data_IF_624359803723
#
_entry.id   IF_624359803723
#
_cell.length_a   1.000
_cell.length_b   1.000
_cell.length_c   1.000
_cell.angle_alpha   90.00
_cell.angle_beta   90.00
_cell.angle_gamma   90.00
#
_symmetry.space_group_name_H-M   'P 1'
#
loop_
_entity.id
_entity.type
_entity.pdbx_description
1 polymer ?
#
# COMPACT_ATOMS: atom_id res chain seq x y z
N UNK A 1 25.95 -15.41 -8.22
CA UNK A 1 25.27 -16.15 -6.60
C UNK A 1 24.12 -15.00 -6.28
N UNK A 2 23.71 -13.83 -6.74
CA UNK A 2 23.22 -12.76 -5.94
C UNK A 2 21.66 -12.94 -6.18
N UNK A 3 21.73 -12.88 -7.91
CA UNK A 3 20.92 -13.27 -8.66
C UNK A 3 19.52 -14.02 -8.25
N UNK A 4 20.18 -15.27 -7.82
CA UNK A 4 19.10 -16.30 -7.28
C UNK A 4 18.52 -15.94 -5.78
N UNK A 5 18.95 -15.03 -5.41
CA UNK A 5 18.22 -14.68 -3.80
C UNK A 5 19.53 -15.28 -2.64
N UNK A 6 20.06 -16.99 -3.69
CA UNK A 6 20.68 -17.65 -2.15
C UNK A 6 22.67 -16.97 -2.08
N UNK A 7 22.59 -16.27 -1.30
CA UNK A 7 23.63 -16.12 -1.24
C UNK A 7 23.92 -16.02 0.93
N UNK A 8 25.86 -15.72 1.14
CA UNK A 8 26.03 -15.74 2.99
C UNK A 8 25.83 -14.49 3.03
N UNK A 9 25.83 -14.41 4.29
CA UNK A 9 24.91 -13.16 4.96
C UNK A 9 25.95 -11.91 4.54
N UNK A 10 27.32 -12.02 4.65
CA UNK A 10 27.96 -11.32 4.11
C UNK A 10 27.98 -10.45 2.63
N UNK A 11 27.40 -11.19 1.61
CA UNK A 11 26.88 -11.01 0.24
C UNK A 11 25.23 -10.33 0.88
N UNK A 12 24.39 -11.32 1.45
CA UNK A 12 23.47 -10.16 1.44
C UNK A 12 23.87 -8.89 2.06
N UNK A 13 24.56 -8.62 3.43
CA UNK A 13 24.48 -7.42 3.86
C UNK A 13 24.99 -6.50 2.71
N UNK A 14 26.24 -6.54 1.92
CA UNK A 14 26.60 -5.66 0.60
C UNK A 14 25.36 -5.48 -0.59
N UNK A 15 24.77 -6.67 -0.36
CA UNK A 15 23.60 -6.34 -1.63
C UNK A 15 22.25 -5.46 -1.52
N UNK A 16 21.72 -5.58 0.59
CA UNK A 16 21.42 -4.43 0.83
C UNK A 16 21.69 -2.73 0.42
N UNK A 17 22.81 -2.81 0.91
CA UNK A 17 23.68 -1.24 0.72
C UNK A 17 23.89 -0.77 -1.02
N UNK A 18 23.52 -2.29 -1.59
CA UNK A 18 23.86 -1.98 -3.36
C UNK A 18 22.73 -1.42 -3.60
N UNK A 19 21.76 -2.08 -3.26
CA UNK A 19 20.27 -1.66 -3.61
C UNK A 19 19.51 -0.44 -3.23
N UNK A 20 20.05 -0.11 -1.79
CA UNK A 20 19.64 1.82 -1.20
C UNK A 20 20.83 2.52 -1.99
N UNK A 21 21.86 2.46 -2.45
CA UNK A 21 22.22 3.25 -3.43
C UNK A 21 21.69 3.55 -4.50
N UNK A 22 21.31 2.44 -5.50
CA UNK A 22 20.80 2.20 -6.64
C UNK A 22 19.25 3.17 -7.03
N UNK A 23 18.56 2.69 -5.58
CA UNK A 23 17.49 3.30 -4.94
C UNK A 23 17.70 4.95 -5.44
N UNK A 24 18.67 5.28 -4.58
CA UNK A 24 18.52 6.58 -4.24
C UNK A 24 19.57 7.22 -5.68
N UNK A 25 19.94 6.51 -5.99
CA UNK A 25 20.43 7.32 -7.55
C UNK A 25 18.81 7.51 -8.84
N UNK A 26 18.06 6.44 -8.69
CA UNK A 26 17.07 6.27 -9.07
C UNK A 26 15.79 7.69 -8.64
N UNK A 27 15.62 7.69 -7.41
CA UNK A 27 15.10 8.82 -6.95
C UNK A 27 15.45 10.46 -7.20
N UNK A 28 16.82 10.18 -7.19
CA UNK A 28 17.39 11.45 -7.87
C UNK A 28 17.01 12.08 -9.21
N UNK A 29 17.20 11.00 -9.96
CA UNK A 29 16.71 10.80 -11.29
C UNK A 29 15.61 11.41 -11.43
N UNK A 30 14.83 10.50 -10.59
CA UNK A 30 13.48 10.71 -11.39
C UNK A 30 12.88 12.01 -10.70
N UNK A 31 13.71 12.87 -9.38
CA UNK A 31 13.31 14.26 -8.68
C UNK A 31 13.47 14.97 -9.76
N UNK A 32 14.73 15.20 -10.47
CA UNK A 32 15.58 16.15 -11.21
C UNK A 32 14.56 15.97 -12.37
N UNK A 33 14.50 14.99 -13.07
CA UNK A 33 13.40 14.46 -14.23
C UNK A 33 12.29 15.14 -14.14
N UNK A 34 11.35 14.69 -12.71
CA UNK A 34 9.87 15.28 -12.44
C UNK A 34 10.33 17.01 -12.39
N UNK A 35 11.28 17.72 -11.85
CA UNK A 35 11.40 18.77 -11.57
C UNK A 35 11.49 20.05 -13.10
N UNK A 36 12.40 18.97 -13.69
CA UNK A 36 13.13 19.84 -15.03
C UNK A 36 11.75 20.09 -16.24
N UNK A 37 10.84 18.53 -15.90
CA UNK A 37 9.49 18.66 -17.00
C UNK A 37 8.93 19.83 -16.16
N UNK A 38 8.54 19.53 -15.27
CA UNK A 38 7.60 20.83 -14.42
C UNK A 38 7.71 22.38 -14.69
N UNK A 39 9.23 22.16 -14.12
CA UNK A 39 9.24 23.83 -14.91
C UNK A 39 9.27 24.30 -16.57
N UNK A 40 9.00 23.65 -17.36
CA UNK A 40 8.29 23.71 -18.64
C UNK A 40 6.61 23.46 -18.81
N UNK A 41 6.36 23.39 -17.14
CA UNK A 41 4.82 23.71 -17.56
C UNK A 41 4.42 25.40 -17.50
N UNK A 42 3.65 26.15 -18.53
CA UNK A 42 2.95 27.59 -18.32
C UNK A 42 2.09 27.56 -17.33
N UNK A 43 2.27 28.08 -16.21
CA UNK A 43 1.73 28.37 -15.10
C UNK A 43 0.93 29.79 -14.89
N UNK A 44 1.71 30.89 -15.61
CA UNK A 44 1.64 32.10 -15.48
C UNK A 44 0.01 32.34 -16.34
N UNK A 45 -0.46 31.68 -17.28
CA UNK A 45 -1.66 31.45 -17.87
C UNK A 45 -2.71 31.93 -17.16
N UNK A 46 -2.34 30.61 -15.87
CA UNK A 46 -3.57 30.31 -15.21
C UNK A 46 -4.69 31.43 -15.23
N UNK A 47 -6.06 31.17 -15.32
CA UNK A 47 -6.69 32.36 -14.95
C UNK A 47 -7.24 32.58 -13.14
N UNK A 48 -7.64 34.01 -13.10
CA UNK A 48 -7.91 34.46 -12.00
C UNK A 48 -6.86 35.60 -11.71
N UNK A 49 -7.12 36.76 -10.87
CA UNK A 49 -6.15 37.68 -10.55
C UNK A 49 -5.49 37.86 -9.36
N UNK A 50 -5.63 36.64 -8.38
CA UNK A 50 -5.24 36.58 -7.06
C UNK A 50 -3.98 35.62 -7.03
N UNK A 51 -3.91 35.92 -5.90
CA UNK A 51 -2.73 35.09 -5.88
C UNK A 51 -2.11 33.47 -5.83
N UNK A 52 -1.76 32.83 -6.65
CA UNK A 52 -2.12 31.15 -7.29
C UNK A 52 -0.63 30.40 -6.78
N UNK A 53 -0.75 29.41 -6.32
CA UNK A 53 -0.21 28.57 -6.10
C UNK A 53 -0.23 27.10 -6.76
N UNK A 54 0.32 26.91 -7.86
CA UNK A 54 0.19 25.67 -8.94
C UNK A 54 1.03 25.11 -8.59
N UNK A 55 0.29 23.85 -9.09
CA UNK A 55 1.20 22.43 -8.93
C UNK A 55 0.68 21.19 -10.00
N UNK A 56 1.25 20.22 -10.98
CA UNK A 56 1.00 19.41 -11.70
C UNK A 56 1.43 18.27 -11.17
N UNK A 57 -0.07 17.40 -11.16
CA UNK A 57 -0.22 16.01 -11.48
C UNK A 57 -0.01 14.94 -12.53
N UNK A 58 1.61 14.51 -12.35
CA UNK A 58 1.91 13.31 -13.45
C UNK A 58 1.30 12.21 -13.55
N UNK A 59 0.95 11.41 -14.57
CA UNK A 59 -0.11 10.09 -15.05
C UNK A 59 1.69 10.11 -15.94
N UNK A 60 2.59 8.60 -15.60
CA UNK A 60 3.47 8.29 -16.09
C UNK A 60 3.51 6.55 -17.21
N UNK A 61 2.00 6.41 -16.20
CA UNK A 61 1.01 5.26 -16.93
C UNK A 61 0.74 4.94 -18.37
N UNK A 62 0.42 4.48 -19.13
CA UNK A 62 -0.11 4.16 -20.53
C UNK A 62 -1.15 4.42 -20.88
N UNK A 63 -1.85 4.58 -19.42
CA UNK A 63 -3.72 4.40 -19.57
C UNK A 63 -4.06 5.92 -18.57
N UNK A 64 -4.70 6.81 -19.25
CA UNK A 64 -5.79 7.73 -18.32
C UNK A 64 -5.99 7.20 -17.19
N UNK A 65 -5.90 8.05 -15.93
CA UNK A 65 -6.05 7.78 -14.50
C UNK A 65 -7.33 8.45 -13.61
N UNK A 66 -8.56 8.31 -13.10
CA UNK A 66 -8.89 8.66 -12.19
C UNK A 66 -8.32 8.60 -10.66
N UNK A 67 -8.12 8.91 -9.71
CA UNK A 67 -7.35 8.81 -8.64
C UNK A 67 -7.29 9.09 -7.50
N UNK A 68 -7.61 9.45 -6.20
CA UNK A 68 -7.08 10.33 -5.32
C UNK A 68 -5.76 10.83 -5.05
N UNK A 69 -5.39 12.05 -5.12
CA UNK A 69 -4.48 12.62 -4.86
C UNK A 69 -3.97 13.33 -3.65
N UNK A 70 -3.08 13.34 -2.72
CA UNK A 70 -2.31 14.04 -1.66
C UNK A 70 -1.36 14.62 -1.99
N UNK A 71 -1.36 15.88 -1.41
CA UNK A 71 0.01 17.17 -1.85
C UNK A 71 -0.22 18.11 -0.36
N UNK A 72 1.10 18.09 -0.04
CA UNK A 72 0.98 18.74 1.10
C UNK A 72 1.97 20.39 0.45
N UNK A 73 1.81 21.06 0.61
CA UNK A 73 2.22 22.51 0.32
C UNK A 73 2.68 23.59 1.36
N UNK A 74 3.53 24.46 1.10
CA UNK A 74 4.17 25.20 2.02
C UNK A 74 3.57 26.44 1.57
N UNK A 75 2.55 27.04 2.60
CA UNK A 75 2.41 28.37 2.46
C UNK A 75 2.86 29.69 2.97
N UNK A 76 2.78 30.72 2.71
CA UNK A 76 3.18 31.61 4.10
C UNK A 76 4.65 31.56 4.28
N UNK A 77 5.92 31.63 3.41
CA UNK A 77 7.04 31.35 3.67
C UNK A 77 8.09 32.56 4.31
N UNK A 78 8.36 32.16 5.45
CA UNK A 78 9.33 33.14 5.80
C UNK A 78 10.35 33.10 6.13
N UNK A 79 11.49 33.74 5.66
CA UNK A 79 12.77 33.15 5.50
C UNK A 79 13.63 34.30 6.47
N UNK A 80 12.99 35.32 7.29
CA UNK A 80 13.48 35.84 8.81
C UNK A 80 13.91 34.61 9.86
N UNK A 81 14.45 33.47 9.26
CA UNK A 81 14.68 32.66 10.29
C UNK A 81 15.45 32.70 11.30
N UNK A 82 16.42 33.76 11.55
CA UNK A 82 17.28 34.28 12.58
C UNK A 82 16.49 34.76 13.57
N UNK A 83 15.29 35.02 13.76
CA UNK A 83 14.55 34.96 14.65
C UNK A 83 14.07 34.04 15.68
N UNK A 84 13.99 34.12 17.21
CA UNK A 84 14.15 32.84 17.87
C UNK A 84 12.41 32.52 17.74
N UNK A 85 11.23 33.50 17.43
CA UNK A 85 9.94 32.91 16.99
C UNK A 85 9.27 32.80 16.13
N UNK A 86 9.96 32.39 14.74
CA UNK A 86 10.36 31.89 13.51
C UNK A 86 9.02 30.39 14.14
N UNK A 87 9.38 29.78 14.76
CA UNK A 87 8.63 28.88 14.96
C UNK A 87 7.42 28.90 15.49
N UNK A 88 6.82 29.79 16.21
CA UNK A 88 5.65 30.55 17.05
C UNK A 88 4.69 31.23 16.08
N UNK A 89 5.87 31.94 15.29
CA UNK A 89 5.17 33.00 14.73
C UNK A 89 4.66 32.11 13.34
N UNK A 90 4.95 31.26 12.99
CA UNK A 90 4.66 30.39 11.76
C UNK A 90 2.89 29.24 12.05
N UNK A 91 3.29 28.95 13.18
CA UNK A 91 1.94 28.19 14.48
C UNK A 91 1.05 29.22 14.58
N UNK A 92 1.05 30.61 14.86
CA UNK A 92 -0.09 31.33 14.65
C UNK A 92 -0.54 31.94 13.35
N UNK A 93 0.34 31.82 12.25
CA UNK A 93 -0.65 32.05 10.51
C UNK A 93 -1.68 31.15 10.69
N UNK A 94 -3.04 31.89 10.89
CA UNK A 94 -3.96 31.27 10.20
C UNK A 94 -4.30 31.46 8.91
N UNK A 95 -4.55 29.92 8.35
CA UNK A 95 -5.24 29.79 7.06
C UNK A 95 -6.37 30.46 6.37
N UNK A 96 -6.00 31.12 5.51
CA UNK A 96 -7.37 31.49 4.78
C UNK A 96 -7.78 30.61 3.92
N UNK A 97 -9.34 30.86 3.85
CA UNK A 97 -10.28 30.07 3.36
C UNK A 97 -9.31 30.00 1.97
N UNK A 98 -9.32 28.78 0.92
CA UNK A 98 -9.13 28.34 0.25
C UNK A 98 -9.86 27.51 -0.67
N UNK A 99 -9.48 27.33 -1.99
CA UNK A 99 -10.28 26.79 -3.09
C UNK A 99 -9.11 26.18 -4.45
N UNK A 100 -9.51 25.25 -4.65
CA UNK A 100 -8.77 24.44 -5.87
C UNK A 100 -9.03 24.56 -7.10
N UNK A 101 -8.58 25.05 -8.31
CA UNK A 101 -9.07 25.02 -9.45
C UNK A 101 -7.82 24.17 -10.02
N UNK A 102 -9.24 23.64 -11.20
CA UNK A 102 -7.99 23.01 -12.73
C UNK A 102 -7.46 24.33 -13.68
N UNK A 103 -6.58 24.20 -14.31
CA UNK A 103 -5.95 24.74 -15.22
C UNK A 103 -7.09 25.23 -16.66
N UNK A 104 -8.41 25.84 -16.42
CA UNK A 104 -9.54 26.03 -17.11
C UNK A 104 -10.15 26.97 -15.90
N UNK A 105 -9.85 27.14 -14.64
CA UNK A 105 -10.32 27.88 -13.62
C UNK A 105 -11.78 27.18 -13.02
N UNK A 106 -11.86 26.18 -13.69
CA UNK A 106 -13.02 25.56 -12.43
C UNK A 106 -12.88 25.10 -11.07
N UNK A 107 -13.39 25.00 -10.71
CA UNK A 107 -13.33 24.90 -9.11
C UNK A 107 -13.28 23.04 -8.87
N UNK A 108 -12.36 22.69 -8.11
CA UNK A 108 -12.49 20.86 -8.05
C UNK A 108 -12.74 21.01 -6.35
N UNK A 109 -13.52 19.96 -6.74
CA UNK A 109 -13.69 19.52 -4.57
C UNK A 109 -12.76 19.07 -4.49
N UNK A 110 -11.99 19.99 -3.26
CA UNK A 110 -10.98 19.56 -2.64
C UNK A 110 -10.68 19.59 -1.19
N UNK A 111 -10.14 18.44 -0.33
CA UNK A 111 -10.34 18.96 1.52
C UNK A 111 -8.79 19.66 1.76
N UNK A 112 -8.89 20.94 1.77
CA UNK A 112 -7.85 21.87 2.05
C UNK A 112 -7.79 21.74 3.69
N UNK A 113 -6.53 21.17 4.32
CA UNK A 113 -6.76 21.13 5.72
C UNK A 113 -5.36 21.71 6.46
N UNK A 114 -4.96 22.50 7.75
CA UNK A 114 -4.15 22.65 8.53
C UNK A 114 -3.14 21.13 8.70
N UNK A 115 -1.91 21.69 7.94
CA UNK A 115 -1.08 20.20 8.27
C UNK A 115 0.21 20.73 9.00
N UNK A 116 0.31 21.67 10.01
CA UNK A 116 1.08 22.21 10.87
C UNK A 116 1.99 22.89 9.71
N UNK A 117 3.45 23.62 10.76
CA UNK A 117 4.37 24.14 10.01
C UNK A 117 5.59 22.76 9.66
N UNK A 118 6.11 23.76 8.74
CA UNK A 118 7.51 23.21 7.84
C UNK A 118 8.43 24.35 7.83
N UNK A 119 9.64 23.85 7.76
CA UNK A 119 11.23 23.81 7.80
C UNK A 119 11.41 23.57 6.76
N UNK A 120 11.78 24.18 5.71
CA UNK A 120 12.38 23.94 4.20
C UNK A 120 13.56 25.22 3.61
N UNK A 121 14.31 25.02 2.55
CA UNK A 121 15.26 25.30 1.67
C UNK A 121 14.49 26.04 0.27
N UNK A 122 14.92 27.02 -0.01
CA UNK A 122 15.18 27.14 -1.56
C UNK A 122 16.78 26.96 -2.35
N UNK A 123 16.90 26.04 -3.24
CA UNK A 123 18.49 26.14 -3.64
C UNK A 123 18.59 27.01 -4.93
N UNK A 124 18.62 28.19 -4.44
CA UNK A 124 18.75 29.46 -6.00
C UNK A 124 20.45 28.92 -6.27
N UNK A 125 20.55 28.90 -7.55
CA UNK A 125 21.45 28.53 -8.64
C UNK A 125 23.13 29.64 -8.13
N UNK A 126 22.59 31.00 -8.23
CA UNK A 126 23.54 32.46 -8.35
C UNK A 126 23.46 32.36 -6.46
N UNK A 127 23.17 31.69 -5.01
CA UNK A 127 23.18 32.34 -4.30
C UNK A 127 23.01 31.08 -2.75
N UNK A 128 23.32 31.52 -1.99
CA UNK A 128 23.44 30.30 -1.02
C UNK A 128 22.14 29.79 -0.46
N UNK A 129 21.83 28.45 -0.11
CA UNK A 129 20.64 28.14 0.11
C UNK A 129 19.51 29.19 1.34
N UNK A 130 18.20 29.36 0.78
CA UNK A 130 17.45 30.36 1.89
C UNK A 130 16.54 29.37 2.54
N UNK A 131 17.05 29.66 3.88
CA UNK A 131 15.87 28.69 4.79
C UNK A 131 14.74 29.80 4.68
N UNK A 132 13.50 28.54 5.04
CA UNK A 132 12.23 29.08 5.15
C UNK A 132 11.44 28.33 6.60
N UNK A 133 10.80 29.23 6.98
CA UNK A 133 9.79 28.73 8.05
C UNK A 133 8.43 28.98 7.00
N UNK A 134 7.38 27.77 7.23
CA UNK A 134 6.15 27.67 6.55
C UNK A 134 4.84 27.45 7.18
N UNK A 135 3.64 28.03 6.77
CA UNK A 135 2.58 27.17 6.81
C UNK A 135 2.29 26.15 5.95
N UNK A 136 1.46 24.73 6.52
CA UNK A 136 1.75 23.36 5.60
C UNK A 136 0.27 23.11 5.44
N UNK A 137 -0.49 22.96 4.42
CA UNK A 137 -1.49 22.54 3.70
C UNK A 137 -1.45 21.37 3.30
N UNK A 138 -2.63 20.32 4.04
CA UNK A 138 -2.76 19.28 2.95
C UNK A 138 -3.98 19.37 1.96
N UNK A 139 -4.11 18.96 0.92
CA UNK A 139 -4.63 18.99 -0.40
C UNK A 139 -5.29 17.52 -0.84
N UNK A 140 -6.12 17.36 -0.37
CA UNK A 140 -6.99 16.11 -1.07
C UNK A 140 -8.04 16.10 -1.97
N UNK A 141 -7.84 15.66 -3.13
CA UNK A 141 -8.83 15.68 -4.31
C UNK A 141 -8.77 14.37 -5.10
N UNK A 142 -9.84 14.32 -5.78
CA UNK A 142 -9.85 13.57 -7.35
C UNK A 142 -9.16 14.27 -8.35
N UNK A 143 -8.18 13.48 -8.81
CA UNK A 143 -7.55 13.93 -10.29
C UNK A 143 -7.87 12.89 -11.16
N UNK A 144 -8.26 13.40 -12.22
CA UNK A 144 -8.26 12.73 -13.76
C UNK A 144 -6.94 13.35 -14.44
N UNK A 145 -6.16 12.50 -14.78
CA UNK A 145 -4.95 12.53 -15.09
C UNK A 145 -4.58 12.07 -16.55
N UNK A 146 -4.47 12.53 -18.08
CA UNK A 146 -4.22 11.48 -19.32
C UNK A 146 -3.52 10.38 -19.06
N UNK A 147 -3.38 9.35 -20.00
CA UNK A 147 -1.93 8.73 -20.03
C UNK A 147 -0.68 9.83 -20.76
N UNK A 148 0.47 9.07 -20.17
CA UNK A 148 1.95 9.70 -20.25
C UNK A 148 1.42 11.34 -20.32
N UNK A 149 0.99 12.36 -19.56
CA UNK A 149 0.18 13.47 -19.33
C UNK A 149 0.75 13.74 -17.78
N UNK A 150 0.04 15.00 -17.57
CA UNK A 150 -0.21 15.90 -16.45
C UNK A 150 -1.46 16.48 -16.76
N UNK A 151 -1.51 17.04 -15.16
CA UNK A 151 -2.74 18.15 -15.23
C UNK A 151 -2.60 19.31 -14.15
N UNK A 152 -2.85 20.46 -14.37
CA UNK A 152 -2.13 21.80 -14.03
C UNK A 152 -3.48 21.80 -12.72
N UNK A 153 -3.02 22.29 -11.42
CA UNK A 153 -4.52 22.67 -10.47
C UNK A 153 -3.87 24.06 -9.77
N UNK A 154 -4.63 24.79 -9.50
CA UNK A 154 -3.70 25.37 -8.07
C UNK A 154 -4.77 26.26 -7.20
N UNK A 155 -3.98 26.34 -6.07
CA UNK A 155 -4.72 27.35 -4.97
C UNK A 155 -5.06 28.14 -4.91
N UNK A 156 -6.20 29.15 -4.85
CA UNK A 156 -6.14 30.49 -4.59
C UNK A 156 -7.12 30.62 -3.23
N UNK A 157 -6.77 31.92 -2.66
CA UNK A 157 -7.51 32.59 -1.33
C UNK A 157 -9.07 32.64 -2.49
N UNK A 158 -9.87 32.07 -1.51
CA UNK A 158 -11.48 32.51 -1.15
C UNK A 158 -11.96 32.95 -0.02
N UNK A 159 -13.34 33.50 -0.47
CA UNK A 159 -13.91 34.01 0.72
C UNK A 159 -14.44 33.14 1.95
N UNK A 160 -15.03 31.86 1.38
CA UNK A 160 -15.61 30.91 2.02
C UNK A 160 -14.65 29.54 1.91
N UNK A 161 -14.35 28.57 3.33
CA UNK A 161 -13.45 27.18 2.58
C UNK A 161 -14.52 26.56 1.92
N UNK A 162 -14.34 25.79 0.98
CA UNK A 162 -14.43 25.21 0.19
C UNK A 162 -15.33 23.93 0.82
N UNK A 163 -16.37 23.49 0.73
CA UNK A 163 -17.22 22.55 1.98
C UNK A 163 -16.80 20.80 1.05
N UNK A 164 -16.31 20.08 1.82
CA UNK A 164 -16.29 18.55 0.96
C UNK A 164 -17.48 18.00 2.02
N UNK A 165 -18.48 17.25 1.56
CA UNK A 165 -19.47 16.28 2.09
C UNK A 165 -19.10 15.45 3.16
N UNK A 166 -19.30 15.57 4.43
CA UNK A 166 -19.16 14.53 5.28
C UNK A 166 -19.49 13.63 4.96
N UNK A 167 -19.35 12.75 4.74
CA UNK A 167 -19.82 10.89 4.35
C UNK A 167 -20.30 10.09 5.51
N UNK A 168 -21.16 10.08 5.83
CA UNK A 168 -21.84 8.87 7.29
C UNK A 168 -21.56 7.72 6.13
N UNK A 169 -21.90 6.67 7.33
CA UNK A 169 -21.91 5.08 7.05
C UNK A 169 -21.54 4.28 8.63
N UNK A 170 -21.57 3.32 8.32
CA UNK A 170 -21.18 2.16 9.34
C UNK A 170 -19.75 2.04 9.52
N UNK A 171 -19.10 1.48 10.51
CA UNK A 171 -17.83 2.06 10.85
C UNK A 171 -17.12 0.32 10.06
N UNK A 172 -17.47 -0.40 10.00
CA UNK A 172 -16.97 -1.58 9.35
C UNK A 172 -17.55 -1.66 7.16
N UNK A 173 -17.90 -0.44 6.57
CA UNK A 173 -18.20 -0.46 5.33
C UNK A 173 -17.70 0.21 4.84
N UNK A 174 -17.17 -0.04 3.78
CA UNK A 174 -16.50 0.77 2.18
C UNK A 174 -17.54 0.82 1.29
N UNK A 175 -17.70 1.91 0.80
CA UNK A 175 -18.52 1.92 -0.56
C UNK A 175 -18.06 2.90 -1.77
N UNK A 176 -18.22 2.54 -2.72
CA UNK A 176 -18.11 3.24 -3.95
C UNK A 176 -18.91 3.07 -5.02
N UNK A 177 -18.97 3.51 -6.31
CA UNK A 177 -19.84 3.12 -7.50
C UNK A 177 -19.28 1.71 -8.15
N UNK A 178 -18.20 1.13 -7.73
CA UNK A 178 -17.33 0.22 -8.47
C UNK A 178 -17.75 -0.98 -7.14
N UNK A 179 -17.45 -0.54 -5.64
CA UNK A 179 -17.85 -1.95 -5.01
C UNK A 179 -18.65 -1.57 -3.77
N UNK A 180 -18.93 -2.92 -2.84
CA UNK A 180 -18.64 -2.53 -1.63
C UNK A 180 -18.13 -3.85 -1.12
N UNK A 181 -17.80 -3.00 0.52
CA UNK A 181 -16.36 -4.21 1.42
C UNK A 181 -17.60 -3.52 2.43
N UNK A 182 -17.93 -5.09 3.19
CA UNK A 182 -18.36 -5.24 4.38
C UNK A 182 -17.04 -5.99 5.53
N UNK A 183 -16.72 -5.13 6.62
CA UNK A 183 -15.96 -6.03 6.97
C UNK A 183 -16.89 -7.16 8.54
N UNK A 184 -16.26 -8.01 8.47
CA UNK A 184 -16.68 -9.16 9.38
C UNK A 184 -16.13 -8.76 11.08
N UNK A 185 -16.79 -9.32 12.14
CA UNK A 185 -16.03 -9.54 13.71
C UNK A 185 -14.96 -9.82 13.65
N UNK A 186 -14.38 -10.33 12.87
CA UNK A 186 -13.59 -11.57 12.44
C UNK A 186 -12.45 -10.90 11.91
N UNK A 187 -12.62 -9.63 11.59
CA UNK A 187 -11.68 -8.55 10.29
C UNK A 187 -11.60 -9.68 9.04
N UNK A 188 -12.10 -10.60 8.93
CA UNK A 188 -12.31 -11.28 6.92
C UNK A 188 -13.66 -10.13 6.63
N UNK A 189 -13.49 -9.98 5.46
CA UNK A 189 -14.49 -8.93 4.58
C UNK A 189 -14.94 -9.70 3.48
N UNK A 190 -15.75 -9.37 3.09
CA UNK A 190 -16.81 -9.60 1.80
C UNK A 190 -16.49 -8.72 1.07
N UNK A 191 -16.44 -8.67 -0.37
CA UNK A 191 -16.45 -7.69 -1.31
C UNK A 191 -17.91 -7.92 -2.25
N UNK A 192 -18.71 -7.39 -2.88
CA UNK A 192 -19.24 -7.06 -3.91
C UNK A 192 -19.22 -6.19 -4.96
N UNK A 193 -18.58 -7.13 -6.12
CA UNK A 193 -18.48 -5.94 -7.41
C UNK A 193 -19.95 -5.63 -7.69
N UNK A 194 -20.44 -4.73 -8.01
CA UNK A 194 -21.37 -3.77 -8.23
C UNK A 194 -21.85 -4.41 -9.69
N UNK A 195 -20.48 -4.46 -10.59
CA UNK A 195 -20.93 -4.43 -12.14
C UNK A 195 -21.41 -6.03 -12.36
N UNK A 196 -21.25 -6.92 -11.57
CA UNK A 196 -21.31 -8.22 -12.10
C UNK A 196 -22.39 -8.88 -11.15
N UNK A 197 -22.61 -8.26 -9.55
CA UNK A 197 -23.26 -8.17 -8.78
C UNK A 197 -22.66 -9.62 -8.07
N UNK A 198 -21.96 -10.09 -8.11
CA UNK A 198 -20.96 -11.36 -7.42
C UNK A 198 -20.02 -10.58 -6.11
N UNK A 199 -20.79 -11.53 -4.59
CA UNK A 199 -19.93 -11.21 -3.94
C UNK A 199 -18.89 -12.30 -3.31
N UNK A 200 -17.90 -11.44 -2.85
CA UNK A 200 -16.55 -13.01 -2.76
C UNK A 200 -16.52 -12.56 -1.22
N UNK A 201 -16.46 -13.90 -0.34
CA UNK A 201 -16.72 -13.92 0.92
C UNK A 201 -15.46 -14.28 1.80
N UNK A 202 -15.23 -13.53 3.55
CA UNK A 202 -14.02 -14.45 3.86
C UNK A 202 -12.72 -14.01 3.32
N UNK A 203 -12.31 -13.00 2.84
CA UNK A 203 -11.99 -12.51 2.08
C UNK A 203 -10.47 -11.66 3.36
N UNK A 204 -9.04 -12.13 3.27
CA UNK A 204 -8.01 -11.52 3.74
C UNK A 204 -7.72 -12.08 5.54
N UNK A 205 -8.38 -13.77 5.68
CA UNK A 205 -8.33 -14.23 6.80
C UNK A 205 -6.67 -14.86 6.77
N UNK A 206 -5.45 -14.57 7.55
CA UNK A 206 -4.18 -15.08 7.83
C UNK A 206 -4.33 -16.43 8.36
N UNK A 207 -3.27 -17.31 7.94
CA UNK A 207 -3.59 -18.73 8.43
C UNK A 207 -1.60 -18.38 8.88
N UNK A 208 -1.28 -19.13 9.65
CA UNK A 208 0.13 -19.59 10.30
C UNK A 208 0.35 -21.01 10.79
N UNK A 209 1.07 -21.50 10.29
CA UNK A 209 1.29 -22.10 9.97
C UNK A 209 3.29 -23.05 10.15
N UNK A 210 3.60 -24.14 10.53
CA UNK A 210 4.99 -24.31 10.79
C UNK A 210 5.25 -24.44 9.42
N UNK A 211 7.62 -24.70 9.95
CA UNK A 211 7.74 -25.33 8.17
C UNK A 211 8.94 -25.74 8.69
N UNK A 212 9.27 -27.40 8.63
CA UNK A 212 10.23 -27.76 8.65
C UNK A 212 11.44 -27.84 7.59
N UNK A 213 11.18 -27.07 6.21
CA UNK A 213 12.02 -26.81 5.01
C UNK A 213 13.27 -26.87 5.36
N UNK A 214 13.83 -25.46 4.56
CA UNK A 214 14.81 -24.91 4.46
C UNK A 214 14.56 -23.64 3.56
N UNK A 215 15.19 -23.00 3.21
CA UNK A 215 15.44 -21.57 2.65
C UNK A 215 14.72 -21.88 0.70
N UNK A 216 14.68 -22.95 0.40
CA UNK A 216 13.93 -23.70 -0.76
C UNK A 216 12.73 -24.19 -0.54
N UNK A 217 12.39 -24.70 0.01
CA UNK A 217 11.32 -25.92 0.24
C UNK A 217 10.49 -25.47 1.27
N UNK A 218 9.15 -25.22 1.00
CA UNK A 218 8.30 -25.48 2.14
C UNK A 218 8.24 -26.81 2.51
N UNK A 219 7.72 -27.47 3.97
CA UNK A 219 7.39 -28.43 4.09
C UNK A 219 6.63 -28.15 5.29
N UNK A 220 5.54 -28.25 5.59
CA UNK A 220 4.37 -28.76 6.70
C UNK A 220 4.66 -29.89 7.74
N UNK A 221 4.57 -29.33 9.18
CA UNK A 221 5.16 -30.15 10.09
C UNK A 221 4.51 -31.03 10.65
N UNK A 222 4.88 -31.74 10.94
CA UNK A 222 4.10 -33.52 11.10
C UNK A 222 2.82 -33.20 11.47
N UNK A 223 2.47 -32.49 12.23
CA UNK A 223 1.25 -32.07 13.39
C UNK A 223 0.63 -31.23 12.57
N UNK A 224 0.24 -30.95 11.38
CA UNK A 224 -0.39 -30.06 10.74
C UNK A 224 -0.69 -28.93 11.08
N UNK A 225 -0.47 -28.28 12.04
CA UNK A 225 -1.29 -27.00 12.79
C UNK A 225 -1.39 -26.03 11.99
N UNK A 226 -2.54 -25.38 11.79
CA UNK A 226 -2.50 -24.62 11.34
C UNK A 226 -3.73 -23.33 12.17
N UNK A 227 -3.24 -22.34 12.58
CA UNK A 227 -3.65 -21.11 13.35
C UNK A 227 -4.11 -20.44 12.04
N UNK A 228 -5.33 -20.19 12.92
CA UNK A 228 -6.36 -19.06 11.79
C UNK A 228 -6.69 -17.90 12.37
N UNK A 229 -6.99 -16.77 11.88
CA UNK A 229 -7.64 -15.51 12.11
C UNK A 229 -8.97 -15.86 11.86
N UNK A 230 -9.59 -16.68 11.49
CA UNK A 230 -10.84 -17.14 11.14
C UNK A 230 -12.03 -17.56 12.15
N UNK A 231 -13.16 -16.61 12.28
CA UNK A 231 -13.64 -16.52 13.45
C UNK A 231 -13.12 -15.87 14.83
N UNK A 232 -11.96 -15.61 14.72
CA UNK A 232 -11.57 -14.50 16.02
C UNK A 232 -11.45 -13.36 15.98
N UNK A 233 -11.98 -13.21 17.01
CA UNK A 233 -12.83 -11.28 16.98
C UNK A 233 -11.69 -10.34 16.54
N UNK A 234 -11.78 -9.77 15.76
CA UNK A 234 -10.20 -8.44 15.67
C UNK A 234 -11.06 -7.49 16.43
N UNK A 235 -10.56 -6.06 16.34
CA UNK A 235 -10.40 -4.61 16.60
C UNK A 235 -10.78 -4.34 15.24
N UNK A 236 -11.82 -3.92 14.89
CA UNK A 236 -12.28 -3.04 13.80
C UNK A 236 -12.49 -1.56 14.10
N UNK A 237 -11.84 -0.62 13.17
CA UNK A 237 -12.01 0.58 13.57
C UNK A 237 -12.28 1.43 11.85
N UNK A 238 -12.93 2.28 11.37
CA UNK A 238 -13.49 3.49 10.69
C UNK A 238 -12.11 4.37 11.21
N UNK A 239 -11.12 4.26 10.59
CA UNK A 239 -10.11 5.80 10.75
C UNK A 239 -10.17 6.87 9.66
N UNK A 240 -10.66 6.57 8.96
CA UNK A 240 -10.83 7.77 7.91
C UNK A 240 -12.11 7.59 7.15
N UNK A 241 -12.79 8.93 6.58
CA UNK A 241 -14.53 8.39 5.96
C UNK A 241 -14.70 10.21 5.71
N UNK A 242 -14.61 10.21 4.14
CA UNK A 242 -15.19 11.55 3.49
C UNK A 242 -14.92 11.45 2.27
N UNK A 243 -15.57 12.47 1.42
CA UNK A 243 -15.79 12.29 -0.01
C UNK A 243 -15.10 11.93 -0.88
N UNK A 244 -13.66 11.41 -0.48
CA UNK A 244 -12.77 11.08 -1.36
C UNK A 244 -12.17 9.19 -1.08
N UNK A 245 -12.42 9.23 -0.08
CA UNK A 245 -11.78 7.48 0.13
C UNK A 245 -12.74 7.68 1.62
N UNK A 246 -13.04 5.89 1.95
CA UNK A 246 -12.59 5.62 3.43
C UNK A 246 -11.86 4.46 3.59
N UNK A 247 -11.09 4.30 4.93
CA UNK A 247 -10.35 3.91 5.64
C UNK A 247 -10.76 2.84 6.50
N UNK A 248 -10.50 1.65 6.60
CA UNK A 248 -10.87 0.84 7.89
C UNK A 248 -9.77 -0.26 8.36
N UNK A 249 -9.14 -0.02 9.69
CA UNK A 249 -7.97 -0.86 10.65
C UNK A 249 -8.86 -1.83 10.86
N UNK A 250 -8.23 -2.92 10.39
CA UNK A 250 -8.37 -4.36 11.49
C UNK A 250 -7.18 -4.71 12.50
N UNK A 251 -7.45 -5.09 13.48
CA UNK A 251 -6.06 -5.40 14.05
C UNK A 251 -6.26 -7.28 14.84
N UNK A 252 -5.37 -7.65 14.37
CA UNK A 252 -5.18 -9.04 15.53
C UNK A 252 -4.45 -9.40 16.14
N UNK A 253 -4.24 -10.26 17.19
CA UNK A 253 -3.36 -10.44 18.27
C UNK A 253 -3.40 -12.27 17.74
N UNK A 254 -2.50 -12.66 17.20
CA UNK A 254 -2.16 -14.40 17.20
C UNK A 254 -0.96 -14.45 18.29
N UNK A 255 -1.77 -15.79 18.96
CA UNK A 255 -0.72 -16.52 19.66
C UNK A 255 -0.08 -17.43 19.04
N UNK A 256 1.01 -17.34 18.50
CA UNK A 256 1.39 -18.71 17.55
C UNK A 256 2.92 -19.35 17.94
N UNK A 257 3.10 -20.51 17.98
CA UNK A 257 4.60 -21.19 18.17
C UNK A 257 5.68 -19.81 18.29
N UNK A 258 6.45 -20.19 19.19
CA UNK A 258 7.69 -19.44 18.78
C UNK A 258 8.71 -19.79 17.65
N UNK A 259 8.66 -21.20 17.32
CA UNK A 259 9.01 -21.66 16.34
C UNK A 259 8.82 -23.11 16.22
N UNK A 260 9.88 -23.80 15.45
CA UNK A 260 9.77 -25.50 15.79
C UNK A 260 10.10 -26.17 16.98
N UNK A 261 9.89 -27.25 17.85
CA UNK A 261 10.57 -28.01 18.40
C UNK A 261 11.75 -28.21 18.31
N UNK A 262 12.69 -28.50 19.31
CA UNK A 262 14.13 -28.95 19.39
C UNK A 262 14.30 -30.28 18.62
N UNK A 263 13.42 -31.20 18.64
CA UNK A 263 13.28 -32.04 17.51
C UNK A 263 14.15 -31.51 15.91
N UNK A 264 13.73 -30.93 15.39
CA UNK A 264 13.80 -29.76 14.22
C UNK A 264 15.53 -29.26 14.01
N UNK A 265 15.86 -28.81 15.27
CA UNK A 265 17.59 -28.25 14.79
C UNK A 265 18.54 -29.83 14.99
N UNK A 266 17.59 -30.88 16.00
CA UNK A 266 18.71 -32.17 16.18
C UNK A 266 18.95 -32.57 14.55
N UNK A 267 17.65 -32.33 14.02
CA UNK A 267 17.59 -33.41 12.67
C UNK A 267 18.48 -32.70 11.87
N UNK A 268 18.06 -31.22 11.66
CA UNK A 268 19.48 -30.47 11.06
C UNK A 268 20.92 -30.44 10.95
N UNK A 269 21.28 -30.63 12.77
CA UNK A 269 22.62 -30.90 12.85
C UNK A 269 23.11 -32.20 12.10
N UNK A 270 21.83 -33.62 12.43
CA UNK A 270 22.51 -34.70 11.97
C UNK A 270 22.49 -34.73 10.06
N UNK A 271 22.32 -33.41 9.61
CA UNK A 271 22.04 -32.87 7.96
C UNK A 271 20.41 -34.51 7.53
N UNK A 272 19.69 -34.52 8.30
CA UNK A 272 18.82 -35.15 7.68
C UNK A 272 17.51 -34.52 6.44
N UNK A 273 17.60 -35.12 5.69
CA UNK A 273 16.68 -34.72 4.56
C UNK A 273 15.49 -34.34 4.93
N UNK A 274 15.54 -33.11 4.46
CA UNK A 274 13.88 -32.17 4.61
C UNK A 274 12.74 -33.00 4.49
N UNK A 275 12.66 -33.46 3.27
CA UNK A 275 11.40 -34.46 2.98
C UNK A 275 11.06 -35.69 4.14
N UNK A 276 12.55 -35.25 5.25
CA UNK A 276 12.21 -37.20 5.71
C UNK A 276 12.60 -36.97 7.17
N UNK A 277 12.26 -35.45 7.56
CA UNK A 277 12.05 -34.60 8.97
C UNK A 277 10.85 -34.86 9.30
N UNK A 278 10.89 -35.10 11.10
CA UNK A 278 9.39 -35.39 11.86
C UNK A 278 9.65 -34.61 13.23
N UNK A 279 9.37 -33.46 13.04
CA UNK A 279 9.26 -32.51 14.13
C UNK A 279 7.67 -31.90 13.81
N UNK A 280 7.43 -31.01 15.28
CA UNK A 280 6.33 -30.63 15.35
C UNK A 280 6.46 -29.01 16.14
N UNK A 281 5.73 -28.15 15.95
CA UNK A 281 6.11 -27.03 16.47
C UNK A 281 6.40 -26.81 17.88
N UNK A 282 7.02 -25.93 18.38
CA UNK A 282 7.20 -25.55 20.34
C UNK A 282 5.64 -25.44 21.04
N UNK A 283 5.70 -25.94 21.62
CA UNK A 283 4.32 -25.55 22.81
C UNK A 283 5.20 -23.82 23.52
N UNK A 284 5.66 -23.29 22.92
CA UNK A 284 5.99 -21.63 23.55
C UNK A 284 5.59 -20.89 22.49
N UNK A 285 4.42 -20.10 23.18
CA UNK A 285 4.05 -19.10 22.15
C UNK A 285 4.13 -17.86 22.49
N UNK A 286 4.20 -17.23 21.01
CA UNK A 286 4.23 -15.59 21.29
C UNK A 286 3.75 -15.34 20.28
N UNK A 287 3.30 -13.58 20.84
CA UNK A 287 2.41 -12.83 20.26
C UNK A 287 2.48 -12.23 19.04
N UNK A 288 2.10 -12.39 17.87
CA UNK A 288 2.11 -12.20 16.68
C UNK A 288 0.73 -10.73 16.54
N UNK A 289 1.35 -9.66 16.41
CA UNK A 289 0.24 -8.42 16.00
C UNK A 289 0.50 -8.31 14.37
N UNK A 290 -1.26 -8.65 13.88
CA UNK A 290 -1.50 -8.18 12.41
C UNK A 290 -1.97 -7.31 12.68
N UNK A 291 -1.65 -6.17 11.64
CA UNK A 291 -2.46 -4.70 11.30
C UNK A 291 -3.01 -4.68 9.78
N UNK A 292 -4.11 -4.66 9.32
CA UNK A 292 -4.62 -4.33 8.24
C UNK A 292 -5.52 -3.38 7.59
N UNK A 293 -4.99 -2.41 7.01
CA UNK A 293 -5.52 -1.71 6.83
C UNK A 293 -6.28 -1.28 5.22
N UNK A 294 -7.95 -1.24 5.03
CA UNK A 294 -8.61 -1.58 4.10
C UNK A 294 -8.52 0.05 3.23
N UNK A 295 -8.29 0.30 2.49
CA UNK A 295 -8.30 2.09 1.96
C UNK A 295 -9.45 1.71 0.08
N UNK A 296 -10.91 2.53 0.36
CA UNK A 296 -11.60 2.17 -1.04
C UNK A 296 -11.35 3.67 -1.10
N UNK A 297 -10.88 4.35 -2.21
CA UNK A 297 -10.86 5.64 -3.16
C UNK A 297 -12.19 5.50 -3.59
N UNK A 298 -12.66 6.41 -4.22
CA UNK A 298 -13.69 6.73 -4.63
C UNK A 298 -14.08 6.32 -5.87
N UNK A 299 -13.17 6.59 -6.53
CA UNK A 299 -12.96 5.91 -8.36
C UNK A 299 -12.35 5.17 -8.40
N UNK A 300 -11.68 4.19 -7.27
CA UNK A 300 -10.73 2.95 -7.40
C UNK A 300 -12.04 2.50 -7.80
N UNK A 301 -11.45 1.07 -8.68
CA UNK A 301 -11.42 -0.18 -9.16
C UNK A 301 -11.42 -0.89 -8.47
N UNK A 302 -10.80 -1.27 -7.63
CA UNK A 302 -9.95 -2.12 -6.62
C UNK A 302 -10.04 -1.78 -5.19
N UNK A 303 -9.73 -2.72 -4.15
CA UNK A 303 -9.79 -2.71 -2.77
C UNK A 303 -8.24 -2.20 -2.70
N UNK A 304 -7.44 -1.53 -1.62
CA UNK A 304 -6.19 -1.62 -1.61
C UNK A 304 -5.88 -2.10 -0.13
N UNK A 305 -5.09 -2.81 -0.22
CA UNK A 305 -4.94 -3.84 1.39
C UNK A 305 -3.50 -3.45 2.08
N UNK A 306 -3.41 -3.07 3.16
CA UNK A 306 -1.65 -2.83 3.48
C UNK A 306 -1.71 -3.83 5.08
N UNK A 307 -0.55 -4.52 5.00
CA UNK A 307 -0.61 -5.53 6.22
C UNK A 307 0.81 -5.43 7.10
N UNK A 308 0.84 -4.92 8.32
CA UNK A 308 2.05 -4.80 8.92
C UNK A 308 1.22 -6.09 9.93
N UNK A 309 2.96 -6.49 9.76
CA UNK A 309 3.16 -8.24 10.40
C UNK A 309 4.42 -7.66 11.65
N UNK A 310 3.89 -7.77 12.87
CA UNK A 310 5.17 -8.23 14.24
C UNK A 310 5.61 -9.30 14.32
N UNK A 311 6.07 -9.49 13.48
CA UNK A 311 6.63 -11.16 13.89
C UNK A 311 8.05 -11.39 15.07
N UNK A 312 7.08 -12.38 15.35
CA UNK A 312 8.11 -12.91 16.62
C UNK A 312 8.28 -14.18 16.46
N UNK A 313 8.26 -15.14 15.67
CA UNK A 313 8.37 -16.40 15.44
C UNK A 313 9.06 -16.78 14.47
N UNK A 314 9.58 -18.20 14.37
CA UNK A 314 11.21 -18.50 13.43
C UNK A 314 10.05 -19.70 13.25
N UNK A 315 10.50 -20.48 12.01
CA UNK A 315 10.47 -21.58 11.32
C UNK A 315 8.68 -21.37 10.79
N UNK A 316 8.13 -20.81 10.87
CA UNK A 316 6.81 -20.97 10.14
C UNK A 316 6.45 -19.60 9.26
N UNK A 317 5.33 -20.29 8.04
CA UNK A 317 4.42 -19.44 7.18
C UNK A 317 3.71 -19.17 7.64
N UNK A 318 3.03 -17.41 7.48
CA UNK A 318 1.86 -17.03 7.21
C UNK A 318 1.51 -16.56 6.15
N UNK A 319 0.32 -16.58 5.84
CA UNK A 319 -0.46 -16.62 4.41
C UNK A 319 -1.40 -15.38 4.90
N UNK A 320 -2.24 -14.62 3.74
CA UNK A 320 -3.55 -14.40 3.81
C UNK A 320 -4.15 -15.26 2.88
N UNK A 321 -5.65 -15.63 2.93
CA UNK A 321 -6.11 -16.46 2.11
C UNK A 321 -7.52 -15.40 1.41
N UNK A 322 -7.27 -15.57 0.36
CA UNK A 322 -8.69 -15.37 -0.59
C UNK A 322 -9.48 -16.08 -1.28
N UNK A 323 -10.80 -16.79 -0.48
CA UNK A 323 -11.30 -17.37 -1.21
C UNK A 323 -12.00 -17.22 -2.03
N UNK A 324 -12.11 -17.48 -3.60
CA UNK A 324 -12.68 -16.68 -4.47
C UNK A 324 -14.12 -17.54 -5.06
N UNK A 325 -14.20 -18.64 -4.02
CA UNK A 325 -15.72 -19.43 -5.07
C UNK A 325 -16.28 -19.78 -6.18
N UNK A 326 -14.65 -19.58 -7.36
CA UNK A 326 -15.06 -19.50 -8.41
C UNK A 326 -14.42 -21.25 -8.70
N UNK A 327 -14.85 -21.60 -10.01
CA UNK A 327 -14.81 -23.03 -10.46
C UNK A 327 -14.11 -22.84 -11.59
N UNK A 328 -12.75 -23.21 -11.38
CA UNK A 328 -11.60 -22.67 -13.09
C UNK A 328 -10.82 -23.72 -11.82
N UNK A 329 -10.61 -24.72 -13.29
CA UNK A 329 -8.95 -25.04 -13.05
C UNK A 329 -7.68 -24.88 -13.10
N UNK A 330 -7.83 -23.68 -13.72
CA UNK A 330 -6.56 -22.99 -13.49
C UNK A 330 -6.85 -21.49 -13.13
N UNK A 331 -5.10 -20.81 -13.10
CA UNK A 331 -5.13 -19.56 -12.79
C UNK A 331 -4.09 -18.83 -13.51
N UNK A 332 -4.05 -17.73 -13.35
CA UNK A 332 -3.40 -16.35 -14.17
C UNK A 332 -2.29 -16.10 -12.75
N UNK A 333 -0.95 -15.71 -13.33
CA UNK A 333 -0.16 -15.14 -12.87
C UNK A 333 0.96 -14.30 -13.70
N UNK A 334 1.08 -13.34 -13.29
CA UNK A 334 2.42 -12.61 -14.02
C UNK A 334 3.52 -13.28 -14.09
N UNK A 335 4.42 -13.38 -15.28
CA UNK A 335 5.94 -13.59 -14.91
C UNK A 335 6.75 -13.14 -15.57
N UNK A 336 7.94 -13.03 -15.71
CA UNK A 336 8.83 -11.95 -16.82
C UNK A 336 8.07 -12.15 -18.26
N UNK A 337 7.81 -10.94 -18.63
CA UNK A 337 7.02 -10.23 -20.08
C UNK A 337 5.98 -11.45 -20.32
N UNK A 338 5.20 -12.19 -19.46
CA UNK A 338 4.11 -13.00 -19.89
C UNK A 338 3.03 -13.01 -18.67
N UNK A 339 1.75 -13.34 -19.09
CA UNK A 339 0.76 -14.35 -18.04
C UNK A 339 0.61 -15.70 -18.76
N UNK A 340 1.48 -16.19 -17.23
CA UNK A 340 1.69 -17.60 -17.53
C UNK A 340 -0.02 -17.89 -16.72
N UNK A 341 -0.67 -19.20 -17.76
CA UNK A 341 -2.05 -20.13 -16.96
C UNK A 341 -1.19 -21.37 -16.41
N UNK A 342 -1.58 -21.84 -15.50
CA UNK A 342 -1.49 -22.71 -14.26
C UNK A 342 -2.59 -23.86 -14.24
N UNK A 343 -2.37 -24.75 -13.94
CA UNK A 343 -3.19 -25.65 -13.60
C UNK A 343 -3.57 -25.54 -11.78
N UNK A 344 -4.43 -25.72 -11.59
CA UNK A 344 -4.96 -25.55 -9.95
C UNK A 344 -4.64 -26.59 -9.14
N UNK A 345 -4.50 -27.81 -9.87
CA UNK A 345 -4.09 -29.07 -9.48
C UNK A 345 -2.52 -29.30 -9.91
N UNK A 346 -1.62 -29.68 -9.08
CA UNK A 346 -0.59 -30.89 -9.03
C UNK A 346 -0.73 -31.75 -10.14
N UNK A 347 0.27 -32.27 -10.93
CA UNK A 347 0.43 -33.49 -11.49
C UNK A 347 0.56 -34.53 -10.52
N UNK A 348 -0.26 -35.87 -10.44
CA UNK A 348 -0.41 -36.98 -9.38
C UNK A 348 1.34 -37.53 -9.67
N UNK A 349 1.76 -37.32 -10.29
CA UNK A 349 3.46 -37.80 -10.77
C UNK A 349 4.36 -37.02 -9.79
N UNK A 350 4.02 -35.75 -9.37
CA UNK A 350 4.82 -35.29 -8.73
C UNK A 350 5.10 -35.66 -7.47
N UNK A 351 5.94 -35.77 -6.23
CA UNK A 351 6.55 -36.53 -5.21
C UNK A 351 6.66 -35.54 -4.32
N UNK A 352 6.04 -34.42 -4.07
CA UNK A 352 6.12 -33.32 -3.05
C UNK A 352 5.98 -32.26 -3.98
N UNK A 353 4.44 -31.83 -4.38
CA UNK A 353 4.16 -30.66 -4.67
C UNK A 353 3.94 -29.83 -2.86
N UNK A 354 4.64 -28.55 -3.49
CA UNK A 354 4.41 -28.07 -2.41
C UNK A 354 3.25 -26.85 -2.48
N UNK A 355 2.37 -26.69 -3.48
CA UNK A 355 1.57 -25.81 -3.63
C UNK A 355 1.77 -24.49 -3.49
N UNK A 356 2.96 -24.13 -4.05
CA UNK A 356 3.19 -22.25 -3.87
C UNK A 356 3.73 -22.48 -5.50
N UNK A 357 3.29 -21.87 -6.19
CA UNK A 357 3.53 -20.77 -7.91
C UNK A 357 3.84 -19.61 -7.12
N UNK A 358 5.36 -19.51 -7.88
CA UNK A 358 5.72 -17.72 -7.64
C UNK A 358 4.75 -17.16 -9.00
N UNK A 359 4.98 -15.99 -8.54
CA UNK A 359 4.21 -14.61 -9.39
C UNK A 359 4.94 -13.51 -9.29
N UNK A 360 4.78 -12.37 -9.82
CA UNK A 360 5.37 -10.89 -10.01
C UNK A 360 4.91 -9.93 -8.71
N UNK A 361 3.50 -9.76 -10.04
CA UNK A 361 2.63 -8.41 -9.39
C UNK A 361 1.13 -8.93 -9.10
N UNK A 362 0.83 -10.20 -9.74
CA UNK A 362 -0.58 -10.43 -9.55
C UNK A 362 -0.57 -12.26 -9.61
N UNK A 363 -1.79 -12.56 -8.91
CA UNK A 363 -2.35 -13.89 -9.63
C UNK A 363 -3.93 -13.54 -9.24
N UNK A 364 -4.42 -14.32 -10.63
CA UNK A 364 -5.82 -14.04 -11.22
C UNK A 364 -6.46 -15.20 -10.78
N UNK A 365 -7.95 -15.52 -10.75
CA UNK A 365 -8.65 -16.68 -11.03
C UNK A 365 -9.99 -16.14 -11.60
N UNK A 366 -11.07 -16.83 -12.53
CA UNK A 366 -11.79 -16.50 -13.60
C UNK A 366 -12.59 -17.71 -13.67
N UNK A 367 -14.09 -17.67 -14.21
CA UNK A 367 -15.09 -18.07 -14.40
C UNK A 367 -15.47 -17.76 -15.19
N UNK A 368 -16.60 -18.35 -16.30
CA UNK A 368 -17.96 -17.34 -16.96
C UNK A 368 -18.38 -16.52 -16.26
N UNK A 369 -18.44 -15.88 -14.87
CA UNK A 369 -19.43 -15.01 -14.29
C UNK A 369 -18.46 -14.07 -13.50
N UNK A 370 -17.11 -14.35 -13.65
CA UNK A 370 -16.29 -13.16 -12.72
C UNK A 370 -14.89 -13.25 -12.39
N UNK A 371 -14.37 -12.96 -12.03
CA UNK A 371 -13.31 -13.19 -11.51
C UNK A 371 -12.51 -12.61 -10.40
N UNK A 372 -11.56 -12.87 -9.58
CA UNK A 372 -10.95 -12.36 -8.42
C UNK A 372 -9.71 -12.36 -9.01
N UNK A 373 -9.20 -11.25 -8.64
CA UNK A 373 -7.22 -10.79 -9.08
C UNK A 373 -7.41 -10.23 -7.78
N UNK A 374 -5.75 -10.51 -7.09
CA UNK A 374 -4.75 -10.09 -6.08
C UNK A 374 -3.69 -9.39 -6.62
N UNK A 375 -3.31 -8.27 -6.55
CA UNK A 375 -1.89 -7.63 -6.80
C UNK A 375 -1.15 -7.07 -5.67
N UNK A 376 -0.28 -7.58 -5.77
CA UNK A 376 0.95 -6.60 -5.10
C UNK A 376 2.20 -6.06 -5.64
N UNK A 377 2.84 -5.36 -5.05
CA UNK A 377 3.73 -4.61 -5.42
C UNK A 377 5.24 -5.38 -4.79
N UNK A 378 6.07 -6.28 -6.12
CA UNK A 378 7.28 -7.05 -5.59
C UNK A 378 6.80 -8.15 -5.12
N UNK A 379 7.93 -8.94 -4.75
CA UNK A 379 8.05 -10.35 -4.11
C UNK A 379 8.38 -9.93 -3.00
#
# INVERSE_FOLDING_TARGET
DSISGCSVDEVNEEMKTRFAKSRQVADAIYEESVEYLTNKVNTAALPGDGEKIPFVVWNTSGTAKTQVVEKEIHLFRDYNLFVWDGYEAAEQVELPAMVLRDADGNEVPAKIADAGIAFGYDLPDDRFRQPYMAKKVRVTFEAEVPALGYRTYYLETAEQLQNVDVVSGDANVLENDAMKVVVNEDGSYSLLDKKTGRTYENLGCYEDTGDMGNEYIYIQDTGKQVISTKGRKAEVSCVERNAFRTVVEIRHKMMVPSGMGEELQRQREMCIDPYTRVANRSFELVEMDVKTVLTLEKSAKGLRVATTICNQAKDHRVRVIFPTGLHASTHMADSAFEVVRRNNRHNDTWTNPCGCERQQCFAAMEDEKGGLLVANRGL
#
